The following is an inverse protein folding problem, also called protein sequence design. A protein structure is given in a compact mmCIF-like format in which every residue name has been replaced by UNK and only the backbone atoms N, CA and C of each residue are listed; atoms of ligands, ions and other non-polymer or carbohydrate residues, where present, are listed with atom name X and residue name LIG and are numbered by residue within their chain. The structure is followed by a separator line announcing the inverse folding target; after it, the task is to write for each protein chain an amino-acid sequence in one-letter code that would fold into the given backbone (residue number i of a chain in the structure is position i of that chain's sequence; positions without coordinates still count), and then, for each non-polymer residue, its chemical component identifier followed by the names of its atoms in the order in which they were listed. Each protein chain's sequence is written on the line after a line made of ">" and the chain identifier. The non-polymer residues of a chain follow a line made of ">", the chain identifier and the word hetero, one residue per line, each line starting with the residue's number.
data_IF_996048213200
#
_entry.id   IF_996048213200
#
_cell.length_a   1.000
_cell.length_b   1.000
_cell.length_c   1.000
_cell.angle_alpha   90.00
_cell.angle_beta   90.00
_cell.angle_gamma   90.00
#
_symmetry.space_group_name_H-M   'P 1'
#
loop_
_entity.id
_entity.type
_entity.pdbx_description
1 polymer ?
#
# COMPACT_ATOMS: atom_id res chain seq x y z
N UNK A 1 17.93 27.17 30.23
CA UNK A 1 16.67 26.62 29.14
C UNK A 1 15.87 27.90 29.08
N UNK A 2 15.36 28.08 27.96
CA UNK A 2 14.48 29.47 27.35
C UNK A 2 13.01 29.42 28.61
N UNK A 3 12.43 30.77 28.10
CA UNK A 3 11.35 30.54 28.98
C UNK A 3 10.09 30.02 27.79
N UNK A 4 8.81 29.28 29.17
CA UNK A 4 8.20 28.49 28.94
C UNK A 4 6.83 29.58 28.49
N UNK A 5 6.82 30.16 26.52
CA UNK A 5 5.65 31.21 27.40
C UNK A 5 4.48 29.98 26.59
N UNK A 6 3.60 30.49 27.32
CA UNK A 6 1.91 29.78 26.80
C UNK A 6 1.59 29.58 25.41
N UNK A 7 0.88 28.73 25.32
CA UNK A 7 0.57 28.33 23.49
C UNK A 7 1.96 28.53 22.97
N UNK A 8 3.13 28.17 23.30
CA UNK A 8 4.23 27.76 22.05
C UNK A 8 4.46 26.49 22.16
N UNK A 9 4.87 25.38 21.45
CA UNK A 9 5.15 23.94 21.65
C UNK A 9 6.76 24.25 22.06
N UNK A 10 7.64 23.59 23.03
CA UNK A 10 8.83 23.54 23.28
C UNK A 10 8.95 22.30 23.30
N UNK A 11 10.20 22.13 22.21
CA UNK A 11 11.10 20.54 22.33
C UNK A 11 12.08 20.20 23.33
N UNK A 12 11.62 19.15 23.78
CA UNK A 12 12.67 18.86 24.46
C UNK A 12 13.10 17.33 24.48
N UNK A 13 14.25 17.20 24.91
CA UNK A 13 14.62 15.39 24.84
C UNK A 13 13.52 14.61 25.61
N UNK A 14 14.00 13.05 25.25
CA UNK A 14 12.98 12.03 25.81
C UNK A 14 13.61 12.03 27.00
N UNK A 15 14.80 11.91 27.18
CA UNK A 15 15.42 11.93 28.81
C UNK A 15 14.66 12.82 29.54
N UNK A 16 14.73 14.38 28.97
CA UNK A 16 13.86 15.38 30.23
C UNK A 16 12.66 15.23 29.73
N UNK A 17 11.80 14.60 29.20
CA UNK A 17 10.40 14.37 29.18
C UNK A 17 9.94 13.33 30.83
N UNK A 18 11.05 12.21 30.62
CA UNK A 18 10.72 11.26 31.44
C UNK A 18 11.17 11.80 32.84
N UNK A 19 12.53 12.70 32.97
CA UNK A 19 12.97 13.08 34.12
C UNK A 19 12.04 14.23 34.96
N UNK A 20 11.07 14.91 33.85
CA UNK A 20 9.97 15.60 34.50
C UNK A 20 8.90 15.59 34.39
N UNK A 21 8.17 14.34 34.00
CA UNK A 21 7.31 13.93 33.65
C UNK A 21 6.06 14.02 34.51
N UNK A 22 6.67 13.79 35.98
CA UNK A 22 5.99 13.98 37.39
C UNK A 22 5.72 15.54 37.66
N UNK A 23 6.15 16.37 36.95
CA UNK A 23 5.85 17.98 37.31
C UNK A 23 4.91 18.25 35.54
N UNK A 24 4.87 17.78 34.75
CA UNK A 24 4.18 18.06 33.67
C UNK A 24 2.45 17.26 34.12
N UNK A 25 1.73 18.19 34.47
CA UNK A 25 0.54 17.69 34.67
C UNK A 25 -0.36 17.90 33.49
N UNK A 26 -1.24 16.36 33.28
CA UNK A 26 -1.96 17.04 31.83
C UNK A 26 -2.89 17.21 31.76
N UNK A 27 -3.38 18.22 33.00
CA UNK A 27 -4.47 19.21 32.44
C UNK A 27 -3.79 20.66 32.04
N UNK A 28 -2.01 20.84 32.12
CA UNK A 28 -1.50 21.89 32.00
C UNK A 28 -1.01 21.71 30.28
N UNK A 29 -0.38 20.59 30.12
CA UNK A 29 0.64 20.24 29.29
C UNK A 29 0.30 18.83 28.30
N UNK A 30 -0.46 19.18 27.12
CA UNK A 30 -0.17 18.23 26.20
C UNK A 30 1.33 18.35 25.35
N UNK A 31 1.16 16.63 25.72
CA UNK A 31 2.91 15.73 25.31
C UNK A 31 1.98 15.12 23.93
N UNK A 32 2.92 15.66 23.05
CA UNK A 32 2.62 15.10 21.57
C UNK A 32 4.36 14.79 20.89
N UNK A 33 4.40 13.45 20.41
CA UNK A 33 5.38 12.79 19.81
C UNK A 33 5.83 11.46 20.15
N UNK A 34 4.59 10.60 20.45
CA UNK A 34 5.13 8.89 21.12
C UNK A 34 5.13 8.76 19.70
N UNK A 35 6.51 8.37 19.31
CA UNK A 35 7.00 7.23 18.27
C UNK A 35 6.20 7.43 16.75
N UNK A 36 6.71 8.45 16.15
CA UNK A 36 6.96 9.05 14.90
C UNK A 36 8.50 8.96 14.70
N UNK A 37 9.32 7.83 14.83
CA UNK A 37 10.52 8.30 15.03
C UNK A 37 11.32 8.96 14.20
N UNK A 38 11.12 9.68 13.27
CA UNK A 38 11.07 10.68 11.89
C UNK A 38 9.79 11.75 12.05
N UNK A 39 9.49 12.17 12.62
CA UNK A 39 7.72 12.81 12.61
C UNK A 39 7.71 13.14 11.33
N UNK A 40 8.07 12.46 9.81
CA UNK A 40 8.03 12.25 8.82
C UNK A 40 6.64 12.01 8.10
N UNK A 41 5.60 11.85 9.12
CA UNK A 41 4.18 11.28 9.04
C UNK A 41 4.15 10.03 8.23
N UNK A 42 5.32 9.18 8.29
CA UNK A 42 5.34 8.09 7.47
C UNK A 42 4.80 6.96 8.55
N UNK A 43 4.09 5.79 8.20
CA UNK A 43 3.92 4.70 8.92
C UNK A 43 5.31 4.15 9.31
N UNK A 44 5.59 3.96 11.09
CA UNK A 44 7.16 3.16 11.45
C UNK A 44 6.72 1.97 12.59
N UNK A 45 7.71 1.48 13.17
CA UNK A 45 7.70 0.65 14.06
C UNK A 45 7.14 0.98 15.47
N UNK A 46 6.96 2.62 15.24
CA UNK A 46 6.03 2.89 17.06
C UNK A 46 4.80 3.48 16.26
N UNK A 47 4.40 3.68 14.99
CA UNK A 47 2.96 3.44 15.17
C UNK A 47 2.09 2.34 15.62
N UNK A 48 0.79 2.78 16.13
CA UNK A 48 -0.37 1.36 16.54
C UNK A 48 -0.86 0.73 15.24
N UNK A 49 -1.07 -0.29 15.21
CA UNK A 49 -1.87 -0.90 14.19
C UNK A 49 -3.29 -0.47 13.33
N UNK A 50 -3.58 0.66 13.72
CA UNK A 50 -4.97 1.33 13.55
C UNK A 50 -4.51 2.51 12.52
N UNK A 51 -3.28 3.08 13.19
CA UNK A 51 -3.43 4.19 12.77
C UNK A 51 -2.38 3.89 11.09
N UNK A 52 -1.76 2.89 10.69
CA UNK A 52 -1.12 2.27 9.63
C UNK A 52 -2.02 1.54 8.71
N UNK A 53 -3.12 0.87 9.16
CA UNK A 53 -4.31 0.86 8.60
C UNK A 53 -4.88 2.03 8.00
N UNK A 54 -5.18 3.50 9.12
CA UNK A 54 -5.59 4.36 8.33
C UNK A 54 -4.80 5.10 7.48
N UNK A 55 -3.44 5.27 7.22
CA UNK A 55 -2.58 5.25 6.23
C UNK A 55 -2.35 5.05 5.22
N UNK A 56 -3.23 3.64 5.29
CA UNK A 56 -2.87 2.63 4.07
C UNK A 56 -4.20 3.23 3.34
N UNK A 57 -5.03 3.03 4.16
CA UNK A 57 -6.82 3.62 2.91
C UNK A 57 -6.39 4.90 2.49
N UNK A 58 -5.53 6.13 3.40
CA UNK A 58 -5.41 6.99 2.86
C UNK A 58 -4.83 7.08 1.35
N UNK A 59 -3.92 6.64 1.11
CA UNK A 59 -3.11 6.01 0.33
C UNK A 59 -4.11 5.24 -1.01
N UNK A 60 -5.20 5.22 -0.69
CA UNK A 60 -5.86 3.93 -1.43
C UNK A 60 -5.52 2.50 -1.18
N UNK A 61 -4.91 2.01 -0.55
CA UNK A 61 -4.15 0.84 -0.41
C UNK A 61 -5.46 -0.45 0.41
N UNK A 62 -6.32 -1.15 -0.66
CA UNK A 62 -7.21 -1.98 0.26
C UNK A 62 -6.73 -2.54 1.15
N UNK A 63 -6.93 -2.89 2.79
CA UNK A 63 -6.27 -3.69 3.64
C UNK A 63 -7.54 -4.50 4.08
N UNK A 64 -7.63 -5.63 3.16
CA UNK A 64 -8.67 -6.67 3.65
C UNK A 64 -8.86 -7.04 5.21
N UNK A 65 -9.47 -7.35 5.49
CA UNK A 65 -10.80 -7.14 6.94
C UNK A 65 -10.37 -8.76 7.77
N UNK A 66 -9.04 -9.05 6.83
CA UNK A 66 -8.85 -10.19 7.96
C UNK A 66 -7.35 -10.28 8.68
N UNK A 67 -7.03 -10.61 9.63
CA UNK A 67 -5.90 -10.85 10.77
C UNK A 67 -4.42 -10.50 9.98
N UNK A 68 -3.95 -9.19 10.50
CA UNK A 68 -2.57 -8.74 10.11
C UNK A 68 -2.25 -8.42 10.93
N UNK A 69 -0.45 -8.78 10.58
CA UNK A 69 0.62 -8.36 11.48
C UNK A 69 0.95 -7.25 11.59
N UNK A 70 1.34 -6.52 12.60
CA UNK A 70 2.45 -5.02 12.28
C UNK A 70 3.58 -4.74 11.30
N UNK A 71 4.28 -6.22 11.32
CA UNK A 71 5.31 -6.55 10.12
C UNK A 71 4.36 -6.48 8.62
N UNK A 72 3.33 -7.34 8.40
CA UNK A 72 2.55 -7.15 7.09
C UNK A 72 2.13 -6.03 6.60
N UNK A 73 1.45 -5.00 7.45
CA UNK A 73 1.50 -3.99 7.38
C UNK A 73 2.31 -2.68 7.05
N UNK A 74 3.54 -2.92 7.92
CA UNK A 74 4.56 -2.28 7.44
C UNK A 74 5.54 -2.74 6.11
N UNK A 75 5.35 -3.77 5.98
CA UNK A 75 5.83 -4.40 4.45
C UNK A 75 4.93 -3.45 3.40
N UNK A 76 3.41 -3.52 3.36
CA UNK A 76 2.63 -2.66 2.87
C UNK A 76 3.50 -1.35 2.22
N UNK A 77 3.70 -0.89 3.43
CA UNK A 77 3.77 0.83 3.44
C UNK A 77 4.97 1.08 2.56
N UNK A 78 5.98 0.46 3.04
CA UNK A 78 7.50 0.00 1.95
C UNK A 78 7.32 -0.04 0.09
N UNK A 79 5.91 -0.88 0.10
CA UNK A 79 5.58 -1.48 -1.44
C UNK A 79 5.13 0.16 -1.76
N UNK A 80 4.04 0.55 -0.51
CA UNK A 80 3.80 2.01 -1.50
C UNK A 80 4.94 3.12 -1.73
N UNK A 81 6.12 3.04 -0.71
CA UNK A 81 6.70 4.22 -0.51
C UNK A 81 8.11 3.92 -1.93
N UNK A 82 8.18 2.66 -1.93
CA UNK A 82 9.24 1.97 -3.04
C UNK A 82 8.63 1.09 -3.86
N UNK A 83 7.31 1.73 -4.95
CA UNK A 83 6.56 1.34 -5.60
C UNK A 83 8.41 0.93 -6.61
N UNK A 84 8.05 -0.76 -6.80
CA UNK A 84 8.97 -1.64 -7.88
C UNK A 84 8.75 -0.48 -9.35
N UNK A 85 9.77 -0.29 -9.86
CA UNK A 85 9.80 0.21 -11.24
C UNK A 85 9.42 -1.46 -11.99
N UNK A 86 8.09 -0.83 -12.60
CA UNK A 86 7.21 -2.11 -13.49
C UNK A 86 8.35 -2.45 -14.70
N UNK A 87 9.06 -3.84 -14.34
CA UNK A 87 9.41 -4.11 -15.84
C UNK A 87 8.62 -3.85 -17.09
N UNK A 88 9.24 -3.33 -17.79
CA UNK A 88 8.15 -3.23 -18.91
C UNK A 88 8.68 -4.33 -19.79
N UNK A 89 7.78 -5.47 -19.88
CA UNK A 89 7.59 -6.71 -20.70
C UNK A 89 7.74 -6.30 -21.90
N UNK A 90 9.04 -5.52 -22.44
CA UNK A 90 9.52 -5.74 -23.82
C UNK A 90 9.20 -6.95 -24.42
N UNK A 91 7.83 -7.07 -25.08
CA UNK A 91 7.54 -8.04 -25.92
C UNK A 91 7.86 -7.84 -27.34
N UNK A 92 9.26 -8.85 -27.51
CA UNK A 92 10.30 -8.73 -28.50
C UNK A 92 9.05 -9.29 -29.35
N UNK A 93 8.41 -8.90 -30.39
CA UNK A 93 7.89 -8.82 -31.64
C UNK A 93 8.93 -9.25 -32.20
N UNK A 94 9.31 -10.85 -32.60
CA UNK A 94 10.21 -11.51 -33.62
C UNK A 94 9.21 -11.12 -34.74
N UNK A 95 8.93 -9.73 -35.54
CA UNK A 95 9.02 -9.71 -37.15
C UNK A 95 10.10 -10.05 -37.94
N UNK A 96 9.56 -11.58 -38.38
CA UNK A 96 10.49 -12.02 -39.39
C UNK A 96 9.83 -13.24 -39.40
N UNK A 97 9.01 -12.90 -40.78
CA UNK A 97 8.11 -13.79 -41.91
C UNK A 97 7.47 -12.97 -42.28
N UNK A 98 7.78 -12.03 -43.98
CA UNK A 98 6.85 -11.18 -44.72
C UNK A 98 7.55 -11.92 -45.82
N UNK A 99 6.44 -12.94 -46.84
CA UNK A 99 6.86 -13.06 -48.14
C UNK A 99 5.55 -14.51 -47.85
N UNK A 100 4.74 -14.33 -48.29
CA UNK A 100 4.44 -14.40 -49.30
C UNK A 100 2.45 -13.52 -49.21
N UNK A 101 2.22 -12.45 -49.83
CA UNK A 101 0.48 -12.25 -50.24
C UNK A 101 0.10 -13.00 -51.85
N UNK A 102 -0.53 -13.85 -51.35
CA UNK A 102 -1.72 -14.64 -52.72
C UNK A 102 -2.63 -14.80 -52.28
N UNK A 103 -3.44 -13.35 -52.87
CA UNK A 103 -4.63 -13.44 -52.85
C UNK A 103 -5.52 -14.41 -53.56
N UNK A 104 -6.12 -15.25 -52.78
CA UNK A 104 -7.34 -16.11 -53.79
C UNK A 104 -8.42 -15.83 -53.55
N UNK A 105 -9.71 -14.79 -53.32
CA UNK A 105 -10.38 -14.45 -53.55
C UNK A 105 -11.77 -16.12 -53.67
N UNK A 106 -12.69 -16.37 -52.80
CA UNK A 106 -14.03 -16.70 -52.85
C UNK A 106 -14.71 -16.80 -52.01
N UNK A 107 -16.14 -16.68 -51.88
CA UNK A 107 -16.92 -16.17 -51.26
C UNK A 107 -18.59 -17.50 -50.55
N UNK A 108 -18.83 -17.11 -49.09
CA UNK A 108 -19.78 -17.13 -48.54
C UNK A 108 -19.95 -18.89 -48.19
N UNK A 109 -20.72 -19.28 -47.17
CA UNK A 109 -21.64 -19.28 -46.43
C UNK A 109 -21.57 -20.15 -45.41
N UNK A 110 -22.39 -19.80 -44.12
CA UNK A 110 -23.80 -20.14 -43.51
C UNK A 110 -23.50 -21.56 -43.08
N UNK A 111 -23.39 -21.83 -41.60
CA UNK A 111 -24.10 -22.69 -40.67
C UNK A 111 -23.41 -22.49 -39.51
N UNK A 112 -23.87 -22.19 -38.70
CA UNK A 112 -24.86 -22.59 -37.33
C UNK A 112 -24.35 -23.95 -37.34
N UNK A 113 -24.50 -24.07 -36.24
CA UNK A 113 -25.57 -24.74 -34.78
C UNK A 113 -24.71 -24.85 -32.89
N UNK A 114 -25.31 -24.34 -32.24
CA UNK A 114 -25.61 -25.21 -31.33
C UNK A 114 -25.03 -26.14 -30.86
N UNK A 115 -24.75 -26.51 -29.71
CA UNK A 115 -24.80 -26.42 -28.38
C UNK A 115 -24.49 -27.48 -27.39
N UNK A 116 -23.93 -26.75 -26.00
CA UNK A 116 -24.51 -27.50 -24.99
C UNK A 116 -23.84 -28.60 -24.65
N UNK A 117 -23.10 -28.95 -23.25
CA UNK A 117 -23.23 -29.18 -21.68
C UNK A 117 -23.09 -30.77 -21.58
N UNK A 118 -21.96 -31.72 -21.35
CA UNK A 118 -21.62 -31.99 -19.81
C UNK A 118 -22.63 -33.69 -19.61
N UNK A 119 -22.00 -34.34 -19.45
CA UNK A 119 -22.25 -35.35 -18.23
C UNK A 119 -23.32 -36.05 -18.33
N UNK A 120 -22.65 -37.55 -17.53
CA UNK A 120 -23.69 -38.72 -17.04
C UNK A 120 -24.16 -39.74 -17.72
N UNK A 121 -24.42 -40.77 -18.13
CA UNK A 121 -24.15 -42.14 -16.58
C UNK A 121 -23.94 -43.43 -18.08
N UNK A 122 -22.96 -44.17 -17.60
CA UNK A 122 -23.26 -45.48 -16.59
C UNK A 122 -24.29 -46.42 -16.67
N UNK A 123 -24.09 -47.37 -17.05
CA UNK A 123 -24.72 -48.88 -16.94
C UNK A 123 -23.54 -50.14 -17.09
#
# INVERSE_FOLDING_TARGET
>A
MGDWIRGKPVEVTEDWLVANKRQLKPSLFTIGGGLDLLNDGLPDVGWIKADIVKWLKQQGVEVSNGYKTKSLLLSMVDDVLTPAPVEEVVVEVAAEIVEEIEVVETPIEEAVVEAVETTEQEI
#
